data_IF_660180003624
#
_entry.id   IF_660180003624
#
_cell.length_a   1.000
_cell.length_b   1.000
_cell.length_c   1.000
_cell.angle_alpha   90.00
_cell.angle_beta   90.00
_cell.angle_gamma   90.00
#
_symmetry.space_group_name_H-M   'P 1'
#
loop_
_entity.id
_entity.type
_entity.pdbx_description
1 polymer ?
#
# COMPACT_ATOMS: atom_id res chain seq x y z
N UNK A 1 -5.11 -10.35 -4.28
CA UNK A 1 -5.56 -9.17 -3.85
C UNK A 1 -5.92 -9.21 -2.31
N UNK A 2 -5.49 -8.54 -1.69
CA UNK A 2 -5.47 -8.41 0.15
C UNK A 2 -7.13 -8.43 0.73
N UNK A 3 -7.57 -7.50 0.09
CA UNK A 3 -9.20 -7.36 1.09
C UNK A 3 -10.40 -7.76 -0.36
N UNK A 4 -9.65 -7.74 -1.43
CA UNK A 4 -10.83 -8.09 -2.27
C UNK A 4 -12.22 -6.84 -2.66
N UNK A 5 -11.77 -6.00 -1.40
CA UNK A 5 -12.60 -4.64 -1.79
C UNK A 5 -12.38 -3.51 -2.82
N UNK A 6 -13.41 -2.24 -2.98
CA UNK A 6 -12.68 -1.77 -3.24
C UNK A 6 -12.00 -0.59 -2.32
N UNK A 7 -11.21 0.25 -2.81
CA UNK A 7 -10.32 1.06 -2.12
C UNK A 7 -11.10 2.69 -1.77
N UNK A 8 -11.53 2.69 -0.78
CA UNK A 8 -12.56 4.13 -0.80
C UNK A 8 -13.69 4.20 -0.95
N UNK A 9 -14.30 2.75 -0.70
CA UNK A 9 -15.77 2.61 -1.16
C UNK A 9 -16.90 3.31 -1.12
N UNK A 10 -16.71 4.45 0.11
CA UNK A 10 -17.37 5.51 0.73
C UNK A 10 -17.18 6.70 0.62
N UNK A 11 -16.06 6.75 -0.12
CA UNK A 11 -15.74 8.04 -1.20
C UNK A 11 -16.04 8.09 -2.39
N UNK A 12 -16.27 9.73 -2.71
CA UNK A 12 -16.34 9.93 -3.94
C UNK A 12 -15.03 10.25 -4.72
N UNK A 13 -14.32 9.68 -6.09
CA UNK A 13 -13.05 9.97 -7.02
C UNK A 13 -12.19 11.53 -5.86
N UNK A 14 -13.10 12.34 -6.11
CA UNK A 14 -12.34 13.68 -5.51
C UNK A 14 -12.19 13.72 -3.77
N UNK A 15 -12.99 13.10 -3.46
CA UNK A 15 -12.71 12.91 -1.90
C UNK A 15 -11.33 11.77 -1.55
N UNK A 16 -11.37 10.59 -1.72
CA UNK A 16 -10.62 10.46 -2.35
C UNK A 16 -9.39 10.72 -2.76
N UNK A 17 -9.06 11.51 -3.45
CA UNK A 17 -7.73 12.16 -4.09
C UNK A 17 -7.16 13.07 -2.98
N UNK A 18 -7.98 14.03 -2.70
CA UNK A 18 -7.91 14.91 -1.83
C UNK A 18 -7.53 14.38 -0.37
N UNK A 19 -7.82 13.29 -0.17
CA UNK A 19 -7.96 12.52 1.61
C UNK A 19 -6.81 12.01 1.36
N UNK A 20 -6.01 11.28 0.00
CA UNK A 20 -4.83 10.75 -0.12
C UNK A 20 -3.73 11.52 -0.46
N UNK A 21 -3.99 13.07 -0.85
CA UNK A 21 -2.51 14.06 -1.32
C UNK A 21 -2.59 14.59 0.20
N UNK A 22 -3.48 15.26 0.57
CA UNK A 22 -3.76 15.98 1.80
C UNK A 22 -3.86 15.93 2.95
N UNK A 23 -4.50 14.79 3.09
CA UNK A 23 -4.42 13.65 4.48
C UNK A 23 -3.39 12.67 4.65
N UNK A 24 -2.49 12.39 3.87
CA UNK A 24 -2.08 11.08 3.73
C UNK A 24 -2.63 9.29 3.83
N UNK A 25 -4.17 9.89 3.57
CA UNK A 25 -5.14 8.99 3.43
C UNK A 25 -4.70 7.48 2.57
N UNK A 26 -4.35 6.06 3.45
CA UNK A 26 -4.14 5.06 3.03
C UNK A 26 -5.45 3.86 3.28
N UNK A 27 -5.38 2.82 2.21
CA UNK A 27 -6.22 1.97 2.66
C UNK A 27 -5.83 1.19 4.29
N UNK A 28 -6.51 0.94 4.74
CA UNK A 28 -7.03 0.04 6.27
C UNK A 28 -6.37 -1.16 5.96
N UNK A 29 -4.82 -1.74 6.60
CA UNK A 29 -4.51 -2.83 5.82
C UNK A 29 -5.14 -3.98 7.27
N UNK A 30 -5.39 -5.39 6.62
CA UNK A 30 -6.03 -6.16 7.67
C UNK A 30 -5.30 -6.57 8.54
N UNK A 31 -5.63 -6.86 10.26
CA UNK A 31 -5.00 -7.19 10.94
C UNK A 31 -3.87 -8.90 10.70
N UNK A 32 -4.88 -9.56 9.51
CA UNK A 32 -4.18 -10.98 9.04
C UNK A 32 -2.80 -11.33 8.43
N UNK A 33 -2.67 -9.90 7.83
CA UNK A 33 -1.43 -9.33 6.72
C UNK A 33 -0.30 -10.00 7.74
N UNK A 34 0.63 -10.59 6.65
CA UNK A 34 2.01 -11.05 6.50
C UNK A 34 2.64 -9.74 7.13
N UNK A 35 3.59 -9.72 7.93
CA UNK A 35 4.22 -8.34 8.58
C UNK A 35 5.38 -7.69 7.52
N UNK A 36 5.80 -8.61 6.56
CA UNK A 36 6.66 -8.48 5.52
C UNK A 36 5.61 -7.74 4.44
N UNK A 37 4.62 -8.13 4.13
CA UNK A 37 3.74 -7.25 3.68
C UNK A 37 3.05 -6.02 4.21
N UNK A 38 2.95 -5.70 5.19
CA UNK A 38 2.90 -4.62 5.24
C UNK A 38 3.74 -4.14 5.50
N UNK A 39 5.25 -4.69 6.19
CA UNK A 39 6.32 -2.95 5.50
C UNK A 39 6.49 -3.12 4.09
N UNK A 40 6.40 -4.07 3.23
CA UNK A 40 6.18 -3.56 1.62
C UNK A 40 5.63 -2.42 1.23
N UNK A 41 3.95 -2.58 2.09
CA UNK A 41 2.99 -1.35 1.82
C UNK A 41 3.20 -0.11 2.12
N UNK A 42 4.09 0.00 3.57
CA UNK A 42 4.05 1.09 4.35
C UNK A 42 5.36 1.93 3.52
N UNK A 43 6.12 1.21 2.50
CA UNK A 43 7.69 1.56 2.06
C UNK A 43 7.11 2.31 0.89
N UNK A 44 6.23 1.54 0.12
CA UNK A 44 6.16 1.89 -1.21
C UNK A 44 5.05 2.80 -0.92
N UNK A 45 4.21 3.67 0.15
CA UNK A 45 3.59 4.55 0.66
C UNK A 45 4.18 5.55 0.96
N UNK A 46 5.18 5.92 1.40
CA UNK A 46 6.35 7.03 1.72
C UNK A 46 5.81 8.20 1.19
N UNK A 47 5.81 9.52 1.86
CA UNK A 47 5.36 10.31 1.56
C UNK A 47 6.75 11.69 0.34
N UNK A 48 8.09 11.03 1.35
CA UNK A 48 8.67 11.33 0.14
C UNK A 48 9.11 10.26 -0.47
N UNK A 49 9.07 10.87 -2.08
CA UNK A 49 9.28 9.92 -2.88
C UNK A 49 10.32 8.87 -3.22
N UNK A 50 11.64 9.48 -2.77
CA UNK A 50 12.91 9.18 -2.61
C UNK A 50 13.03 8.02 -1.36
N UNK A 51 12.39 7.74 -0.77
CA UNK A 51 12.21 6.82 0.07
C UNK A 51 11.71 5.41 -0.19
N UNK A 52 10.60 5.70 -1.26
CA UNK A 52 10.04 4.72 -2.02
C UNK A 52 11.01 3.36 -2.80
N UNK A 53 10.53 2.31 -2.69
CA UNK A 53 11.88 1.07 -2.78
C UNK A 53 11.56 1.23 -4.33
N UNK A 54 12.26 0.99 -5.09
CA UNK A 54 12.57 0.74 -7.11
C UNK A 54 11.44 -0.62 -7.28
N UNK A 55 11.15 -0.57 -8.38
CA UNK A 55 10.01 -1.83 -8.87
C UNK A 55 11.16 -2.89 -8.97
N UNK A 56 11.72 -3.23 -9.40
CA UNK A 56 12.81 -4.52 -9.11
C UNK A 56 12.85 -4.65 -7.77
N UNK A 57 13.30 -4.10 -6.60
CA UNK A 57 13.11 -4.01 -5.17
C UNK A 57 11.84 -4.54 -4.81
N UNK A 58 11.09 -4.44 -5.57
CA UNK A 58 9.43 -4.66 -5.21
C UNK A 58 8.98 -6.34 -5.78
N UNK A 59 9.63 -6.05 -6.77
CA UNK A 59 9.72 -8.02 -7.22
C UNK A 59 10.33 -8.45 -6.77
N UNK A 60 11.74 -8.41 -6.56
CA UNK A 60 12.34 -9.64 -5.50
C UNK A 60 11.70 -10.22 -4.10
N UNK A 61 11.04 -8.86 -3.55
CA UNK A 61 10.48 -9.13 -1.70
C UNK A 61 8.96 -9.87 -2.04
N UNK A 62 8.32 -9.74 -2.95
CA UNK A 62 6.73 -10.38 -3.93
C UNK A 62 7.32 -11.88 -4.01
N UNK A 63 8.53 -11.78 -5.02
CA UNK A 63 8.84 -13.57 -4.80
C UNK A 63 9.06 -14.00 -3.41
N UNK A 64 10.10 -13.61 -2.66
CA UNK A 64 10.19 -14.27 -1.14
C UNK A 64 8.96 -13.93 -0.49
N UNK A 65 8.39 -13.36 -0.95
CA UNK A 65 6.42 -13.43 -0.04
C UNK A 65 5.87 -14.57 -0.90
N UNK A 66 6.32 -15.13 -1.75
CA UNK A 66 5.30 -16.17 -2.60
C UNK A 66 6.08 -17.42 -2.60
N UNK A 67 7.18 -17.66 -2.30
CA UNK A 67 7.87 -18.74 -2.65
C UNK A 67 7.74 -19.48 -0.96
N UNK A 68 7.43 -18.85 -0.02
CA UNK A 68 7.35 -19.48 1.23
C UNK A 68 5.76 -19.66 1.86
#
# INVERSE_FOLDING_TARGET
>A
MLTGKLPYENLTPLQAAVGVVQKGLRPVIPQHTRPKFVELLERCWQQDPSLRPEFSEITNLLEDLASR
#
